data_IF_784971924495
#
_entry.id   IF_784971924495
#
_cell.length_a   1.000
_cell.length_b   1.000
_cell.length_c   1.000
_cell.angle_alpha   90.00
_cell.angle_beta   90.00
_cell.angle_gamma   90.00
#
_symmetry.space_group_name_H-M   'P 1'
#
loop_
_entity.id
_entity.type
_entity.pdbx_description
1 polymer ?
#
# COMPACT_ATOMS: atom_id res chain seq x y z
N UNK A 1 3.44 1.41 -14.55
CA UNK A 1 4.69 0.49 -14.94
C UNK A 1 4.56 -0.92 -14.39
N UNK A 2 5.30 -1.91 -15.15
CA UNK A 2 4.82 -3.56 -14.54
C UNK A 2 6.38 -3.41 -14.16
N UNK A 3 6.62 -4.30 -13.50
CA UNK A 3 8.02 -5.28 -12.75
C UNK A 3 8.71 -5.82 -13.43
N UNK A 4 7.88 -6.75 -14.47
CA UNK A 4 8.73 -7.55 -15.72
C UNK A 4 9.30 -6.46 -17.07
N UNK A 5 8.75 -5.03 -17.12
CA UNK A 5 9.17 -4.15 -17.70
C UNK A 5 10.89 -3.95 -17.75
N UNK A 6 11.34 -3.73 -18.99
CA UNK A 6 12.99 -3.38 -19.25
C UNK A 6 12.98 -2.23 -18.25
N UNK A 7 11.92 -1.01 -18.83
CA UNK A 7 12.00 -0.01 -17.85
C UNK A 7 12.25 0.31 -16.75
N UNK A 8 10.85 -0.47 -15.98
CA UNK A 8 11.56 -0.57 -14.32
C UNK A 8 13.10 -1.54 -13.94
N UNK A 9 13.09 -2.72 -14.43
CA UNK A 9 14.67 -2.88 -14.33
C UNK A 9 15.72 -2.13 -14.76
N UNK A 10 15.93 -1.74 -15.60
CA UNK A 10 17.21 -1.06 -16.20
C UNK A 10 17.21 0.53 -15.98
N UNK A 11 16.15 1.03 -15.86
CA UNK A 11 15.88 2.66 -15.86
C UNK A 11 15.42 3.16 -14.09
N UNK A 12 14.08 2.68 -14.13
CA UNK A 12 13.83 2.98 -12.50
C UNK A 12 14.49 2.53 -11.60
N UNK A 13 14.85 0.98 -11.97
CA UNK A 13 15.06 0.48 -10.09
C UNK A 13 16.94 0.61 -9.83
N UNK A 14 17.58 0.78 -10.74
CA UNK A 14 18.44 1.55 -10.65
C UNK A 14 18.92 3.09 -10.16
N UNK A 15 18.21 3.69 -10.79
CA UNK A 15 17.97 5.51 -10.57
C UNK A 15 17.24 5.37 -9.06
N UNK A 16 16.37 4.78 -8.42
CA UNK A 16 16.22 4.54 -7.15
C UNK A 16 17.04 4.42 -6.15
N UNK A 17 17.71 3.31 -6.60
CA UNK A 17 18.82 2.65 -5.74
C UNK A 17 19.94 3.60 -5.63
N UNK A 18 20.58 4.11 -6.72
CA UNK A 18 21.67 5.31 -6.77
C UNK A 18 21.45 6.15 -5.76
N UNK A 19 20.24 6.48 -6.11
CA UNK A 19 19.86 7.97 -4.82
C UNK A 19 19.15 7.35 -3.62
N UNK A 20 19.14 6.19 -3.36
CA UNK A 20 18.77 5.91 -2.63
C UNK A 20 20.01 5.52 -1.34
N UNK A 21 21.08 4.83 -2.15
CA UNK A 21 22.44 4.77 -1.64
C UNK A 21 23.16 6.00 -1.08
N UNK A 22 23.05 6.95 -2.26
CA UNK A 22 24.14 8.45 -2.17
C UNK A 22 23.20 9.44 -0.61
N UNK A 23 21.86 8.93 -0.75
CA UNK A 23 21.34 9.31 0.54
C UNK A 23 21.49 9.34 1.69
N UNK A 24 21.38 10.65 2.35
CA UNK A 24 21.75 9.89 4.29
C UNK A 24 20.57 9.53 4.56
N UNK A 25 20.62 8.47 5.63
CA UNK A 25 19.40 7.56 6.06
C UNK A 25 18.61 8.45 6.73
N UNK A 26 17.98 9.62 7.19
CA UNK A 26 17.24 10.72 7.45
C UNK A 26 16.00 10.36 6.36
N UNK A 27 16.62 10.71 5.16
CA UNK A 27 15.91 10.98 4.22
C UNK A 27 15.45 9.61 3.15
N UNK A 28 16.07 8.39 3.71
CA UNK A 28 15.75 7.09 2.58
C UNK A 28 14.54 7.02 2.69
N UNK A 29 13.67 7.08 3.93
CA UNK A 29 12.14 6.86 3.77
C UNK A 29 11.42 7.79 2.67
N UNK A 30 11.93 8.96 3.17
CA UNK A 30 11.27 10.18 2.00
C UNK A 30 11.51 9.57 0.50
N UNK A 31 12.39 9.42 0.05
CA UNK A 31 12.89 8.73 -1.09
C UNK A 31 11.98 7.70 -1.72
N UNK A 32 12.14 6.54 -0.79
CA UNK A 32 11.28 5.01 -0.76
C UNK A 32 9.96 5.95 -1.16
N UNK A 33 9.44 6.74 -0.53
CA UNK A 33 8.17 7.01 -0.52
C UNK A 33 7.59 7.74 -1.98
N UNK A 34 8.55 8.90 -2.16
CA UNK A 34 8.11 9.59 -3.23
C UNK A 34 8.72 8.40 -4.93
N UNK A 35 9.29 7.81 -4.74
CA UNK A 35 9.62 6.62 -5.50
C UNK A 35 8.63 5.64 -6.00
N UNK A 36 7.93 5.65 -4.84
CA UNK A 36 6.77 4.45 -4.48
C UNK A 36 5.35 5.16 -5.23
N UNK A 37 5.27 6.58 -5.12
CA UNK A 37 4.40 6.95 -5.52
C UNK A 37 4.63 6.94 -6.79
N UNK A 38 5.81 8.06 -7.35
CA UNK A 38 6.20 8.03 -8.97
C UNK A 38 5.70 6.91 -9.77
N UNK A 39 6.06 5.68 -9.10
CA UNK A 39 5.63 3.33 -9.27
C UNK A 39 4.36 3.99 -9.80
N UNK A 40 3.78 4.58 -8.89
CA UNK A 40 2.25 4.03 -8.80
C UNK A 40 1.43 4.90 -9.49
N UNK A 41 2.09 6.05 -9.86
CA UNK A 41 1.18 7.41 -10.33
C UNK A 41 1.32 7.27 -12.26
N UNK A 42 2.67 6.61 -12.70
CA UNK A 42 2.69 6.04 -13.79
C UNK A 42 2.18 5.55 -14.64
N UNK A 43 1.42 4.27 -13.24
CA UNK A 43 0.24 3.11 -14.07
C UNK A 43 -1.24 4.04 -13.90
N UNK A 44 -1.78 4.85 -12.65
CA UNK A 44 -3.24 5.14 -12.06
C UNK A 44 -2.69 6.63 -12.05
N UNK A 45 -2.47 7.60 -12.41
CA UNK A 45 -1.80 8.72 -12.10
C UNK A 45 -3.21 9.85 -11.35
N UNK A 46 -4.35 9.27 -11.35
CA UNK A 46 -5.34 9.80 -10.88
C UNK A 46 -5.64 9.89 -9.07
N UNK A 47 -5.29 8.34 -9.15
CA UNK A 47 -5.81 7.21 -8.20
C UNK A 47 -4.37 7.44 -7.08
N UNK A 48 -3.29 7.99 -7.39
CA UNK A 48 -2.64 8.27 -6.23
C UNK A 48 -2.82 8.98 -5.28
N UNK A 49 -3.69 10.00 -5.82
CA UNK A 49 -4.47 10.81 -4.40
C UNK A 49 -5.22 9.87 -3.77
N UNK A 50 -5.99 9.11 -4.21
CA UNK A 50 -7.67 8.21 -3.34
C UNK A 50 -6.51 7.48 -2.89
N UNK A 51 -4.82 6.52 -2.71
CA UNK A 51 -4.00 6.20 -2.04
C UNK A 51 -3.51 7.44 -1.06
N UNK A 52 -2.89 8.54 -1.68
CA UNK A 52 -2.28 8.97 -0.17
C UNK A 52 -3.60 9.90 0.43
N UNK A 53 -4.60 10.46 0.49
CA UNK A 53 -6.15 10.08 1.35
C UNK A 53 -6.10 9.19 2.00
N UNK A 54 -6.14 7.64 1.61
CA UNK A 54 -6.53 6.67 2.44
C UNK A 54 -5.38 6.53 3.46
N UNK A 55 -4.39 6.72 2.79
CA UNK A 55 -2.84 6.93 3.78
C UNK A 55 -3.32 7.62 5.08
N UNK A 56 -3.04 9.14 4.49
CA UNK A 56 -3.54 9.95 5.69
C UNK A 56 -4.78 9.61 6.83
N UNK A 57 -5.63 9.48 5.70
CA UNK A 57 -6.80 8.50 7.09
C UNK A 57 -6.07 7.48 7.91
N UNK A 58 -5.67 6.87 7.25
CA UNK A 58 -5.19 5.86 7.92
C UNK A 58 -4.07 5.95 9.59
N UNK A 59 -3.52 6.84 8.95
CA UNK A 59 -2.62 7.27 9.83
C UNK A 59 -3.02 8.10 11.04
N UNK A 60 -3.79 8.93 10.86
CA UNK A 60 -4.97 9.63 12.04
C UNK A 60 -5.38 8.59 12.57
N UNK A 61 -6.21 7.04 12.07
CA UNK A 61 -6.80 6.87 13.48
C UNK A 61 -5.65 5.84 13.68
N UNK A 62 -4.75 5.55 13.21
CA UNK A 62 -3.90 4.66 14.38
C UNK A 62 -3.33 5.57 15.44
N UNK A 63 -2.96 6.59 15.31
CA UNK A 63 -2.62 7.71 15.99
C UNK A 63 -3.82 7.84 17.33
N UNK A 64 -5.23 8.32 16.46
CA UNK A 64 -6.18 8.32 17.70
C UNK A 64 -6.70 7.09 18.15
N UNK A 65 -6.61 5.62 17.88
CA UNK A 65 -6.60 4.43 18.64
C UNK A 65 -5.82 4.16 19.49
N UNK A 66 -4.26 4.49 19.25
CA UNK A 66 -3.69 4.39 20.47
C UNK A 66 -3.57 5.53 21.26
N UNK A 67 -3.62 6.63 21.23
CA UNK A 67 -4.52 7.64 21.97
C UNK A 67 -5.70 7.55 23.34
N UNK A 68 -6.09 6.88 22.75
CA UNK A 68 -7.59 6.66 23.57
C UNK A 68 -7.56 5.06 23.45
N UNK A 69 -6.39 4.40 24.10
CA UNK A 69 -6.32 2.61 24.20
C UNK A 69 -6.63 2.74 25.54
N UNK A 70 -7.41 1.73 25.76
CA UNK A 70 -8.17 1.12 26.81
C UNK A 70 -9.36 1.96 27.19
N UNK A 71 -9.87 2.86 26.53
CA UNK A 71 -11.12 3.54 26.38
C UNK A 71 -11.78 3.23 25.29
N UNK A 72 -13.01 3.25 25.56
CA UNK A 72 -14.46 2.41 25.05
C UNK A 72 -14.53 3.78 23.36
N UNK A 73 -14.04 4.73 23.56
CA UNK A 73 -13.67 5.37 22.47
C UNK A 73 -12.86 4.91 21.19
N UNK A 74 -11.62 3.85 21.86
CA UNK A 74 -11.01 3.58 20.75
C UNK A 74 -11.60 2.11 19.84
N UNK A 75 -12.37 1.53 20.48
CA UNK A 75 -13.51 0.41 19.94
C UNK A 75 -14.41 1.41 18.74
N UNK A 76 -15.06 2.56 19.19
CA UNK A 76 -15.96 3.29 17.96
C UNK A 76 -14.55 3.65 16.85
N UNK A 77 -13.20 4.31 17.30
CA UNK A 77 -12.81 4.80 16.27
C UNK A 77 -12.44 3.77 15.50
N UNK A 78 -11.71 2.56 15.73
CA UNK A 78 -11.64 1.44 15.30
C UNK A 78 -12.60 1.17 14.15
N UNK A 79 -14.13 0.74 14.73
CA UNK A 79 -15.04 0.57 14.12
C UNK A 79 -15.25 1.36 12.64
N UNK A 80 -15.18 2.89 13.06
CA UNK A 80 -15.28 3.68 12.09
C UNK A 80 -14.14 3.81 11.01
N UNK A 81 -13.15 3.98 11.25
CA UNK A 81 -12.08 2.96 10.61
C UNK A 81 -12.27 2.21 9.47
N UNK A 82 -12.66 0.80 10.05
CA UNK A 82 -13.08 -0.18 9.14
C UNK A 82 -14.32 0.26 8.07
N UNK A 83 -15.57 0.60 8.71
CA UNK A 83 -16.49 0.81 7.79
C UNK A 83 -16.08 1.76 6.66
N UNK A 84 -15.40 2.56 7.05
CA UNK A 84 -14.74 4.14 6.04
C UNK A 84 -13.75 3.53 5.06
N UNK A 85 -12.94 2.71 5.20
CA UNK A 85 -11.79 1.86 4.71
C UNK A 85 -12.74 0.89 3.65
N UNK A 86 -13.54 0.11 4.35
CA UNK A 86 -14.45 -0.74 3.46
C UNK A 86 -15.45 -0.04 2.58
N UNK A 87 -15.80 0.91 2.83
CA UNK A 87 -16.94 1.92 2.63
C UNK A 87 -16.19 2.25 1.05
N UNK A 88 -15.48 3.16 0.94
CA UNK A 88 -14.33 3.33 0.11
C UNK A 88 -14.18 2.50 -0.80
N UNK A 89 -13.51 0.97 -0.54
CA UNK A 89 -13.54 -0.24 -1.33
C UNK A 89 -14.52 -0.54 -1.95
N UNK A 90 -15.34 -0.75 -1.12
CA UNK A 90 -17.75 -0.61 -1.86
C UNK A 90 -17.64 0.05 -3.09
N UNK A 91 -17.27 1.24 -2.22
CA UNK A 91 -18.26 2.43 -3.63
C UNK A 91 -17.21 2.26 -4.79
N UNK A 92 -15.57 1.84 -4.99
CA UNK A 92 -15.13 1.65 -6.09
C UNK A 92 -15.25 0.59 -6.57
N UNK A 93 -15.60 -0.50 -5.89
CA UNK A 93 -15.31 -2.06 -6.72
C UNK A 93 -16.92 -2.69 -6.75
N UNK A 94 -17.87 -2.33 -6.21
CA UNK A 94 -19.04 -2.75 -6.04
C UNK A 94 -20.20 -2.11 -6.47
N UNK A 95 -20.16 -0.51 -7.18
CA UNK A 95 -21.42 0.42 -7.02
C UNK A 95 -21.93 0.08 -7.96
N UNK A 96 -20.88 -0.49 -9.71
CA UNK A 96 -22.12 -0.72 -10.81
C UNK A 96 -22.55 -1.45 -10.77
N UNK A 97 -22.48 -2.82 -9.61
CA UNK A 97 -22.77 -4.06 -9.35
C UNK A 97 -24.51 -4.12 -8.81
N UNK A 98 -24.28 -2.95 -7.90
CA UNK A 98 -25.08 -2.68 -6.89
C UNK A 98 -26.65 -1.88 -8.08
N UNK A 99 -26.09 -0.97 -8.58
CA UNK A 99 -26.96 -0.12 -9.71
C UNK A 99 -27.73 -1.27 -10.40
N UNK A 100 -26.83 -2.07 -11.25
CA UNK A 100 -27.20 -3.04 -12.21
C UNK A 100 -28.26 -3.82 -11.37
N UNK A 101 -28.02 -4.73 -10.18
CA UNK A 101 -29.17 -5.26 -9.17
C UNK A 101 -30.32 -4.66 -9.08
N UNK A 102 -30.17 -3.37 -8.67
CA UNK A 102 -31.27 -2.33 -8.36
C UNK A 102 -31.89 -1.84 -9.47
N UNK A 103 -31.38 -1.67 -11.13
CA UNK A 103 -31.91 -1.64 -11.85
C UNK A 103 -33.06 -3.18 -12.63
N UNK A 104 -32.33 -4.38 -12.11
CA UNK A 104 -33.03 -5.59 -12.71
C UNK A 104 -33.90 -5.88 -11.53
N UNK A 105 -33.61 -6.00 -10.86
CA UNK A 105 -35.05 -6.11 -9.75
C UNK A 105 -36.60 -4.73 -9.56
N UNK A 106 -35.65 -3.44 -9.89
CA UNK A 106 -37.15 -2.61 -9.61
C UNK A 106 -37.46 -2.03 -11.17
N UNK A 107 -36.63 -2.20 -11.94
CA UNK A 107 -36.88 -1.88 -13.39
C UNK A 107 -36.41 -0.23 -13.52
N UNK A 108 -35.30 -0.05 -12.52
CA UNK A 108 -35.00 1.29 -12.52
C UNK A 108 -34.10 1.84 -13.97
N UNK A 109 -33.79 2.77 -13.80
CA UNK A 109 -32.93 2.95 -15.37
C UNK A 109 -31.74 4.15 -14.63
N UNK A 110 -31.53 3.65 -13.46
CA UNK A 110 -30.01 4.55 -12.66
C UNK A 110 -28.63 4.24 -13.77
N UNK A 111 -27.69 5.49 -14.28
CA UNK A 111 -26.65 5.16 -15.22
C UNK A 111 -25.53 4.66 -14.56
N UNK A 112 -24.98 3.85 -14.83
CA UNK A 112 -23.86 3.14 -14.42
C UNK A 112 -22.95 3.99 -14.01
N UNK A 113 -21.47 4.17 -13.10
CA UNK A 113 -20.55 5.39 -13.26
C UNK A 113 -19.57 4.50 -13.90
N UNK A 114 -19.64 3.38 -14.18
CA UNK A 114 -18.07 3.14 -15.07
C UNK A 114 -16.74 3.30 -14.59
N UNK A 115 -16.78 3.36 -12.94
CA UNK A 115 -15.74 3.49 -12.35
C UNK A 115 -14.20 2.65 -12.63
N UNK A 116 -13.28 3.17 -13.30
CA UNK A 116 -12.32 2.11 -12.87
C UNK A 116 -12.01 1.67 -11.57
N UNK A 117 -11.50 0.33 -11.48
CA UNK A 117 -11.06 0.15 -10.04
C UNK A 117 -9.58 0.30 -10.14
N UNK A 118 -8.75 1.10 -9.10
CA UNK A 118 -7.37 1.45 -8.97
C UNK A 118 -7.13 0.23 -8.60
N UNK A 119 -5.38 0.07 -9.45
CA UNK A 119 -4.88 -0.96 -9.19
C UNK A 119 -4.29 -1.12 -7.45
N UNK A 120 -4.65 -2.05 -7.11
CA UNK A 120 -3.86 -2.47 -5.57
C UNK A 120 -5.03 -1.79 -4.64
N UNK A 121 -6.19 -1.04 -4.67
CA UNK A 121 -6.99 -0.70 -3.77
C UNK A 121 -7.57 -1.99 -2.87
N UNK A 122 -7.76 -3.08 -2.47
CA UNK A 122 -8.04 -3.65 -1.85
C UNK A 122 -6.62 -4.34 -1.37
N UNK A 123 -5.40 -4.45 -2.04
CA UNK A 123 -4.12 -4.83 -0.67
C UNK A 123 -4.10 -3.11 0.23
N UNK A 124 -3.68 -2.49 -0.79
CA UNK A 124 -3.49 -0.85 0.45
C UNK A 124 -4.38 -0.88 1.40
N UNK A 125 -5.84 -0.91 1.11
CA UNK A 125 -6.98 -1.00 1.91
C UNK A 125 -6.77 -1.85 3.07
N UNK A 126 -6.24 -3.41 2.63
CA UNK A 126 -6.42 -4.22 3.95
C UNK A 126 -5.46 -4.17 4.67
N UNK A 127 -4.11 -3.85 3.98
CA UNK A 127 -2.79 -3.25 4.98
C UNK A 127 -3.00 -2.12 5.60
N UNK A 128 -3.70 -1.33 5.44
CA UNK A 128 -3.78 -0.03 6.11
C UNK A 128 -4.67 -0.14 7.74
N UNK A 129 -6.00 -1.50 6.83
CA UNK A 129 -7.04 -1.54 8.18
C UNK A 129 -6.18 -2.73 9.47
N UNK A 130 -5.18 -3.42 8.87
CA UNK A 130 -4.56 -4.69 9.35
C UNK A 130 -3.39 -3.71 10.41
N UNK A 131 -2.77 -2.59 9.90
CA UNK A 131 -2.47 -1.75 10.77
C UNK A 131 -2.83 -1.08 11.96
N UNK A 132 -4.33 -0.16 11.34
CA UNK A 132 -5.08 0.21 12.84
C UNK A 132 -5.66 -0.67 13.96
N UNK A 133 -5.85 -2.13 13.56
CA UNK A 133 -6.05 -3.22 13.99
C UNK A 133 -5.25 -3.65 14.79
N UNK A 134 -3.72 -3.59 14.49
CA UNK A 134 -2.78 -4.37 14.83
C UNK A 134 -2.55 -2.97 16.45
N UNK A 135 -2.36 -1.65 16.04
CA UNK A 135 -2.46 -0.96 17.11
C UNK A 135 -3.27 -0.84 17.91
N UNK A 136 -4.41 -0.88 18.07
CA UNK A 136 -5.89 -1.07 18.69
C UNK A 136 -5.54 -2.49 19.68
N UNK A 137 -4.80 -3.84 18.91
CA UNK A 137 -4.97 -5.04 20.02
C UNK A 137 -3.63 -4.52 20.75
N UNK A 138 -2.51 -3.83 20.32
CA UNK A 138 -1.38 -3.29 21.14
C UNK A 138 -0.25 -4.02 20.72
N UNK A 139 -0.35 -4.62 19.41
CA UNK A 139 0.76 -5.52 18.76
C UNK A 139 1.67 -4.52 18.10
N UNK A 140 1.29 -3.55 17.69
CA UNK A 140 2.23 -2.40 17.46
C UNK A 140 1.82 -0.93 17.92
N UNK A 141 3.01 0.06 17.88
CA UNK A 141 2.48 1.14 18.49
C UNK A 141 2.22 1.56 16.98
N UNK A 142 1.84 3.23 17.35
CA UNK A 142 0.77 3.03 15.77
C UNK A 142 2.62 4.34 15.43
N UNK A 143 2.69 4.36 13.90
CA UNK A 143 3.97 5.13 13.39
C UNK A 143 3.76 6.56 13.57
N UNK A 144 5.02 6.96 14.19
CA UNK A 144 4.74 8.70 14.50
C UNK A 144 5.21 9.56 13.18
N UNK A 145 5.98 8.83 12.02
CA UNK A 145 6.38 9.78 10.88
C UNK A 145 5.22 9.30 9.80
N UNK A 146 4.61 10.41 9.38
CA UNK A 146 4.12 10.10 8.06
C UNK A 146 4.59 9.39 7.02
N UNK A 147 6.09 10.12 6.52
CA UNK A 147 6.65 9.57 5.67
C UNK A 147 6.99 8.19 5.57
N UNK A 148 7.36 7.79 6.82
CA UNK A 148 7.60 6.30 7.33
C UNK A 148 6.34 5.54 7.06
N UNK A 149 5.21 5.84 7.31
CA UNK A 149 3.99 5.13 7.40
C UNK A 149 3.52 5.29 5.84
N UNK A 150 3.81 6.32 5.34
CA UNK A 150 3.42 6.13 4.02
C UNK A 150 4.83 5.15 2.42
N UNK A 151 5.72 5.17 2.99
CA UNK A 151 6.38 4.33 2.62
C UNK A 151 6.46 3.21 2.72
N UNK A 152 5.76 2.85 3.98
CA UNK A 152 5.04 1.23 3.97
C UNK A 152 3.94 0.81 3.04
N UNK A 153 3.20 1.65 3.33
CA UNK A 153 1.85 1.43 2.58
C UNK A 153 1.80 1.39 0.74
N UNK A 154 2.92 2.34 0.58
CA UNK A 154 3.19 2.61 -1.20
C UNK A 154 4.48 1.93 -1.68
N UNK A 155 4.87 1.55 -0.86
CA UNK A 155 5.80 0.45 -1.26
C UNK A 155 5.81 0.11 -2.84
N UNK A 156 6.65 0.29 -3.15
CA UNK A 156 6.33 -0.27 -5.20
C UNK A 156 6.82 -1.64 -5.13
N UNK A 157 7.59 -2.07 -4.41
CA UNK A 157 8.00 -3.67 -4.48
C UNK A 157 6.85 -4.87 -4.22
N UNK A 158 6.00 -4.23 -3.06
CA UNK A 158 4.50 -4.83 -2.45
C UNK A 158 3.44 -4.12 -2.94
N UNK A 159 2.85 -2.98 -3.29
CA UNK A 159 1.56 -2.23 -3.62
C UNK A 159 1.21 -3.15 -4.76
N UNK A 160 1.75 -3.91 -5.95
CA UNK A 160 0.71 -3.99 -7.20
C UNK A 160 1.10 -5.66 -7.18
N UNK A 161 1.86 -6.83 -6.47
CA UNK A 161 1.83 -7.83 -6.55
C UNK A 161 2.55 -8.55 -5.10
N UNK A 162 2.50 -8.01 -4.32
CA UNK A 162 3.49 -8.46 -2.96
C UNK A 162 2.38 -9.33 -1.79
N UNK A 163 2.51 -9.90 -1.01
CA UNK A 163 2.18 -10.50 -0.01
C UNK A 163 1.35 -9.11 0.76
N UNK A 164 0.30 -9.30 1.08
CA UNK A 164 -0.12 -8.39 2.28
C UNK A 164 0.96 -8.77 3.75
N UNK A 165 1.74 -7.68 3.78
CA UNK A 165 2.88 -7.40 5.05
C UNK A 165 2.48 -6.27 6.51
N UNK A 166 2.33 -7.46 7.21
CA UNK A 166 1.95 -6.30 8.53
C UNK A 166 2.65 -5.21 8.90
N UNK A 167 2.23 -4.46 9.39
CA UNK A 167 3.19 -3.17 9.59
C UNK A 167 4.14 -4.01 10.63
N UNK A 168 3.80 -4.80 11.52
CA UNK A 168 4.80 -5.17 12.94
C UNK A 168 5.95 -6.55 12.46
N UNK A 169 5.71 -6.77 11.25
CA UNK A 169 7.21 -7.11 10.31
C UNK A 169 8.06 -6.41 9.95
N UNK A 170 7.73 -5.43 10.06
CA UNK A 170 8.68 -4.59 9.11
C UNK A 170 8.84 -2.72 9.43
N UNK A 171 8.03 -2.75 11.35
CA UNK A 171 8.27 -1.38 11.69
C UNK A 171 9.67 -0.97 12.10
N UNK A 172 10.22 -1.99 12.77
CA UNK A 172 11.36 -1.88 13.34
C UNK A 172 12.71 -1.49 11.80
N UNK A 173 11.88 -2.15 10.99
CA UNK A 173 12.87 -1.81 9.80
C UNK A 173 13.18 -0.87 9.12
N UNK A 174 11.67 0.22 8.91
CA UNK A 174 11.27 1.30 9.17
C UNK A 174 12.13 2.36 9.67
N UNK A 175 12.91 2.10 10.64
CA UNK A 175 13.04 3.22 11.87
C UNK A 175 14.71 2.98 11.84
N UNK A 176 14.94 1.32 12.43
CA UNK A 176 16.54 1.13 12.35
C UNK A 176 16.82 0.23 11.40
N UNK A 177 16.78 0.26 10.28
CA UNK A 177 16.93 -0.87 9.32
C UNK A 177 18.85 -0.72 9.10
N UNK A 178 19.49 -1.59 9.16
CA UNK A 178 20.91 -1.56 9.17
C UNK A 178 21.04 -2.50 7.05
N UNK A 179 21.66 -1.45 6.32
CA UNK A 179 21.88 -2.14 5.12
C UNK A 179 23.41 -2.66 5.01
N UNK A 180 23.77 -3.88 4.36
CA UNK A 180 25.13 -4.42 4.03
C UNK A 180 25.06 -4.52 2.85
N UNK A 181 26.20 -4.82 2.01
CA UNK A 181 26.66 -5.74 0.80
C UNK A 181 26.05 -7.09 1.20
N UNK A 182 26.34 -7.69 1.70
CA UNK A 182 25.75 -9.11 1.51
C UNK A 182 24.43 -9.47 1.64
N UNK A 183 23.62 -8.70 2.27
CA UNK A 183 21.70 -8.68 2.23
C UNK A 183 21.57 -7.78 0.85
N UNK A 184 22.16 -6.99 0.28
CA UNK A 184 21.92 -6.59 -0.52
C UNK A 184 22.22 -7.55 -2.12
N UNK A 185 23.35 -7.96 -1.84
CA UNK A 185 24.03 -9.08 -3.17
C UNK A 185 22.69 -10.06 -3.03
N UNK A 186 22.44 -11.06 -1.54
CA UNK A 186 21.30 -11.64 -1.33
C UNK A 186 19.38 -11.20 -2.00
N UNK A 187 19.66 -9.84 -1.46
CA UNK A 187 18.30 -9.50 -2.22
C UNK A 187 18.22 -9.12 -3.44
N UNK A 188 19.31 -8.96 -4.13
CA UNK A 188 19.60 -9.14 -5.86
C UNK A 188 19.48 -10.84 -6.26
N UNK A 189 19.65 -11.69 -5.85
CA UNK A 189 19.77 -12.87 -6.17
C UNK A 189 18.38 -13.44 -6.06
N UNK A 190 17.83 -13.38 -4.93
CA UNK A 190 15.64 -13.44 -5.07
C UNK A 190 15.22 -12.66 -5.69
N UNK A 191 15.66 -11.34 -6.12
CA UNK A 191 14.70 -10.51 -7.10
C UNK A 191 14.89 -11.53 -8.42
N UNK A 192 16.06 -11.60 -8.69
CA UNK A 192 16.54 -11.89 -9.96
C UNK A 192 15.88 -13.58 -10.04
N UNK A 193 16.31 -14.46 -9.14
CA UNK A 193 15.53 -15.76 -9.10
C UNK A 193 13.45 -15.64 -8.94
N UNK A 194 12.92 -14.71 -8.46
CA UNK A 194 11.83 -14.78 -8.51
C UNK A 194 10.87 -14.16 -9.71
N UNK A 195 12.01 -12.79 -10.43
CA UNK A 195 11.39 -12.42 -11.97
C UNK A 195 11.71 -13.73 -13.19
N UNK A 196 12.88 -14.58 -12.66
CA UNK A 196 12.90 -15.65 -13.83
C UNK A 196 11.49 -16.97 -13.47
N UNK A 197 11.48 -16.70 -11.95
CA UNK A 197 10.35 -17.76 -12.37
C UNK A 197 8.91 -17.18 -12.66
N UNK A 198 8.78 -16.01 -12.37
CA UNK A 198 7.97 -15.20 -13.29
C UNK A 198 7.78 -15.14 -14.75
N UNK A 199 8.84 -14.97 -15.13
CA UNK A 199 8.53 -14.73 -16.60
C UNK A 199 9.07 -15.85 -17.15
N UNK A 200 9.84 -17.49 -16.98
CA UNK A 200 9.64 -18.15 -18.12
C UNK A 200 8.56 -19.13 -17.12
N UNK A 201 7.95 -18.79 -16.19
CA UNK A 201 6.96 -20.36 -15.56
C UNK A 201 5.84 -19.42 -16.06
N UNK A 202 5.07 -18.42 -14.88
CA UNK A 202 3.83 -17.71 -15.13
C UNK A 202 3.05 -16.97 -16.41
N UNK A 203 4.28 -16.72 -16.80
CA UNK A 203 3.80 -16.07 -18.14
C UNK A 203 3.51 -17.03 -19.54
N UNK A 204 4.28 -17.92 -19.43
CA UNK A 204 4.25 -19.21 -20.54
C UNK A 204 3.49 -20.35 -20.18
N UNK A 205 2.44 -20.61 -18.68
CA UNK A 205 1.49 -21.14 -18.48
C UNK A 205 0.38 -20.32 -18.55
#
# INVERSE_FOLDING_TARGET
MVFSSLNFMFVFLPIVFGIYFISPRKIRNFILFIASLVFYAWGEPFYVVLMLFSTILNFVYGALVQKYKGKTSAKWILASSVVLNLGILGFFKYTDFFIGNINAWFGASIPLLNLTLPIGISFYTFQMMSYVIDVYRGDAAAQKNFVSFGAYVALFPQLVAGPIVRYTTIADQLDNRRESTDMFAYGIKRFVTGLAKKVLLANTI
#
